data_IF_548834224004
#
_entry.id   IF_548834224004
#
_cell.length_a   1.000
_cell.length_b   1.000
_cell.length_c   1.000
_cell.angle_alpha   90.00
_cell.angle_beta   90.00
_cell.angle_gamma   90.00
#
_symmetry.space_group_name_H-M   'P 1'
#
loop_
_entity.id
_entity.type
_entity.pdbx_description
1 polymer ?
#
# COMPACT_ATOMS: atom_id res chain seq x y z
N UNK A 1 -25.79 -26.59 13.33
CA UNK A 1 -26.37 -25.02 13.24
C UNK A 1 -27.04 -24.70 14.45
N UNK A 2 -27.77 -25.42 15.36
CA UNK A 2 -29.03 -25.33 16.48
C UNK A 2 -27.84 -24.47 17.87
N UNK A 3 -26.55 -24.58 17.61
CA UNK A 3 -25.41 -24.48 18.81
C UNK A 3 -24.68 -22.68 18.34
N UNK A 4 -25.33 -22.63 17.45
CA UNK A 4 -24.11 -21.68 16.90
C UNK A 4 -24.30 -20.24 17.81
N UNK A 5 -25.67 -19.61 18.23
CA UNK A 5 -25.93 -18.52 18.77
C UNK A 5 -24.76 -18.50 20.24
N UNK A 6 -25.15 -19.77 20.70
CA UNK A 6 -24.19 -20.46 22.23
C UNK A 6 -23.02 -20.15 21.85
N UNK A 7 -22.16 -20.87 21.35
CA UNK A 7 -20.92 -20.88 20.91
C UNK A 7 -20.29 -19.03 20.72
N UNK A 8 -21.09 -18.98 19.76
CA UNK A 8 -20.74 -17.35 19.25
C UNK A 8 -21.04 -16.70 20.82
N UNK A 9 -21.96 -16.84 21.82
CA UNK A 9 -21.54 -15.97 22.94
C UNK A 9 -20.85 -16.22 23.72
N UNK A 10 -20.23 -17.38 23.94
CA UNK A 10 -18.86 -18.24 24.50
C UNK A 10 -17.75 -17.27 24.34
N UNK A 11 -17.02 -17.34 22.91
CA UNK A 11 -16.53 -17.16 22.34
C UNK A 11 -16.15 -15.31 22.65
N UNK A 12 -17.69 -14.55 22.01
CA UNK A 12 -17.49 -13.27 22.80
C UNK A 12 -17.14 -12.89 24.12
N UNK A 13 -17.88 -14.07 24.95
CA UNK A 13 -17.44 -13.56 26.25
C UNK A 13 -15.65 -13.52 26.68
N UNK A 14 -15.29 -14.87 26.21
CA UNK A 14 -13.85 -15.02 26.01
C UNK A 14 -13.02 -14.41 25.63
N UNK A 15 -13.07 -13.89 24.48
CA UNK A 15 -12.35 -12.73 23.46
C UNK A 15 -12.33 -11.45 24.70
N UNK A 16 -13.40 -10.94 25.00
CA UNK A 16 -13.08 -9.68 26.16
C UNK A 16 -12.46 -9.69 27.35
N UNK A 17 -11.87 -11.05 27.62
CA UNK A 17 -10.99 -11.56 28.78
C UNK A 17 -9.74 -11.06 28.81
N UNK A 18 -9.38 -10.66 27.64
CA UNK A 18 -7.83 -10.00 27.50
C UNK A 18 -7.90 -9.25 25.98
N UNK A 19 -6.62 -8.28 25.93
CA UNK A 19 -6.40 -7.12 25.35
C UNK A 19 -6.45 -7.90 23.63
N UNK A 20 -6.17 -7.60 22.55
CA UNK A 20 -5.38 -7.92 21.37
C UNK A 20 -4.17 -8.45 21.63
N UNK A 21 -3.37 -8.02 21.71
CA UNK A 21 -2.18 -8.13 22.42
C UNK A 21 -1.46 -9.68 23.08
N UNK A 22 -2.64 -9.48 24.41
CA UNK A 22 -2.22 -10.77 24.89
C UNK A 22 -2.73 -11.82 24.17
N UNK A 23 -4.01 -11.64 23.29
CA UNK A 23 -4.35 -12.91 22.41
C UNK A 23 -3.35 -13.36 21.36
N UNK A 24 -2.67 -12.02 20.92
CA UNK A 24 -1.21 -12.33 19.99
C UNK A 24 -0.45 -13.67 20.46
N UNK A 25 0.13 -12.49 22.26
CA UNK A 25 1.51 -13.96 22.44
C UNK A 25 0.48 -14.99 23.00
N UNK A 26 -0.46 -15.54 22.89
CA UNK A 26 -0.78 -16.86 23.06
C UNK A 26 -1.26 -17.67 21.49
N UNK A 27 -1.90 -16.96 20.78
CA UNK A 27 -2.44 -17.55 19.19
C UNK A 27 -1.02 -17.40 18.35
N UNK A 28 -0.16 -16.56 18.28
CA UNK A 28 1.11 -16.26 16.96
C UNK A 28 1.74 -17.74 17.57
N UNK A 29 2.12 -18.00 16.07
CA UNK A 29 3.34 -19.02 15.92
C UNK A 29 2.52 -20.20 16.60
N UNK A 30 1.16 -20.99 16.62
CA UNK A 30 0.25 -22.20 17.12
C UNK A 30 -0.06 -22.55 15.97
N UNK A 31 -0.42 -23.92 16.34
CA UNK A 31 -1.21 -24.81 14.89
C UNK A 31 -2.87 -24.33 14.66
N UNK A 32 -3.00 -23.19 14.94
CA UNK A 32 -4.11 -22.18 14.44
C UNK A 32 -3.95 -20.99 13.68
N UNK A 33 -5.18 -21.50 12.59
CA UNK A 33 -5.22 -20.05 11.76
C UNK A 33 -5.63 -18.72 12.48
N UNK A 34 -4.89 -17.84 12.62
CA UNK A 34 -4.85 -16.66 13.60
C UNK A 34 -4.26 -15.35 12.60
N UNK A 35 -5.07 -14.19 13.05
CA UNK A 35 -4.23 -13.18 12.83
C UNK A 35 -4.76 -12.18 13.59
N UNK A 36 -3.77 -10.87 14.05
CA UNK A 36 -4.41 -10.10 14.61
C UNK A 36 -5.91 -9.09 13.66
N UNK A 37 -6.65 -7.74 13.91
CA UNK A 37 -6.60 -7.02 13.32
C UNK A 37 -6.12 -5.90 13.59
N UNK A 38 -4.59 -5.52 12.26
CA UNK A 38 -4.05 -5.02 12.64
C UNK A 38 -4.11 -3.19 12.17
N UNK A 39 -4.31 -1.99 12.40
CA UNK A 39 -4.36 -0.84 11.67
C UNK A 39 -3.32 -0.85 10.61
N UNK A 40 -3.41 0.37 9.63
CA UNK A 40 -2.55 0.19 8.39
C UNK A 40 -1.52 0.97 9.04
N UNK A 41 -1.13 1.41 10.03
CA UNK A 41 0.41 1.40 10.41
C UNK A 41 0.86 0.36 10.73
N UNK A 42 0.49 -0.19 11.94
CA UNK A 42 0.63 -1.66 12.62
C UNK A 42 0.96 -2.47 11.28
N UNK A 43 0.10 -2.72 9.73
CA UNK A 43 0.12 -3.65 9.11
C UNK A 43 1.76 -3.34 8.39
N UNK A 44 1.78 -2.08 8.12
CA UNK A 44 3.13 -1.56 7.56
C UNK A 44 4.30 -1.98 8.06
N UNK A 45 4.13 -1.59 9.59
CA UNK A 45 5.26 -1.69 10.32
C UNK A 45 5.40 -3.40 10.47
N UNK A 46 4.65 -4.29 10.52
CA UNK A 46 4.84 -5.45 11.18
C UNK A 46 5.55 -6.51 10.36
N UNK A 47 6.66 -7.34 11.63
CA UNK A 47 7.35 -7.91 11.45
C UNK A 47 7.76 -8.65 10.15
N UNK A 48 6.79 -9.28 9.66
CA UNK A 48 6.32 -10.26 8.19
C UNK A 48 6.14 -9.21 6.92
N UNK A 49 5.65 -7.72 6.82
CA UNK A 49 5.87 -6.91 6.23
C UNK A 49 6.92 -6.37 5.75
N UNK A 50 7.75 -5.87 7.23
CA UNK A 50 8.99 -5.01 7.26
C UNK A 50 10.07 -5.87 6.02
N UNK A 51 10.05 -7.23 7.06
CA UNK A 51 10.71 -7.88 6.08
C UNK A 51 11.17 -8.60 4.43
N UNK A 52 10.04 -8.18 4.53
CA UNK A 52 9.28 -8.46 2.72
C UNK A 52 9.57 -7.03 2.05
N UNK A 53 9.52 -5.92 2.65
CA UNK A 53 9.24 -4.52 1.82
C UNK A 53 7.79 -4.70 1.27
N UNK A 54 7.01 -4.80 1.91
CA UNK A 54 5.38 -5.40 1.32
C UNK A 54 5.17 -3.91 1.49
N UNK A 55 5.57 -2.49 2.02
CA UNK A 55 5.31 -1.18 1.59
C UNK A 55 6.10 -0.76 1.96
N UNK A 56 6.66 0.27 0.74
CA UNK A 56 7.64 1.35 0.56
C UNK A 56 7.18 2.42 0.69
N UNK A 57 7.88 3.61 0.81
CA UNK A 57 8.28 5.03 0.91
C UNK A 57 8.34 5.50 -0.86
N UNK A 58 7.11 6.29 -0.99
CA UNK A 58 7.66 7.07 -2.35
C UNK A 58 7.02 8.58 -2.14
N UNK A 59 8.22 9.36 -2.00
CA UNK A 59 7.54 10.70 -2.31
C UNK A 59 6.99 11.06 -0.55
N UNK A 60 7.30 10.52 0.29
CA UNK A 60 7.32 10.45 1.60
C UNK A 60 5.83 10.13 2.00
N UNK A 61 4.86 9.12 1.42
CA UNK A 61 3.83 8.44 1.12
C UNK A 61 4.28 7.05 1.50
N UNK A 62 3.80 6.34 2.37
CA UNK A 62 3.85 4.92 2.77
C UNK A 62 2.66 4.23 1.75
N UNK A 63 2.82 3.48 1.05
CA UNK A 63 2.28 2.62 -0.01
C UNK A 63 2.53 1.34 0.07
N UNK A 64 2.21 0.49 -0.88
CA UNK A 64 2.10 -0.82 -1.17
C UNK A 64 3.14 -1.60 -2.41
N UNK A 65 4.17 -2.05 -2.11
CA UNK A 65 4.91 -2.14 -3.21
C UNK A 65 4.15 -2.95 -4.24
N UNK A 66 5.04 -2.92 -5.48
CA UNK A 66 4.27 -3.90 -6.67
C UNK A 66 4.09 -5.60 -6.25
N UNK A 67 3.31 -6.18 -6.72
CA UNK A 67 2.94 -7.13 -6.93
C UNK A 67 2.02 -7.95 -7.89
N UNK A 68 2.38 -9.14 -8.08
CA UNK A 68 3.63 -10.44 -7.50
C UNK A 68 5.08 -9.74 -7.81
N UNK A 69 5.61 -10.58 -6.79
CA UNK A 69 7.07 -10.50 -6.82
C UNK A 69 7.88 -11.32 -7.74
N UNK A 70 8.29 -11.10 -8.71
CA UNK A 70 8.72 -12.39 -9.86
C UNK A 70 10.23 -12.44 -9.29
N UNK A 71 10.57 -14.08 -9.42
CA UNK A 71 11.92 -14.33 -9.16
C UNK A 71 13.04 -14.10 -9.81
N UNK A 72 12.70 -13.68 -11.18
CA UNK A 72 14.05 -13.33 -12.80
C UNK A 72 13.82 -11.48 -12.86
N UNK A 73 12.63 -11.12 -12.62
CA UNK A 73 12.32 -9.98 -13.40
C UNK A 73 12.26 -8.91 -12.31
N UNK A 74 12.95 -8.15 -11.98
CA UNK A 74 12.72 -6.80 -10.77
C UNK A 74 11.61 -5.58 -11.14
N UNK A 75 10.73 -5.61 -10.38
CA UNK A 75 9.79 -4.49 -10.19
C UNK A 75 10.60 -3.41 -10.27
N UNK A 76 10.32 -2.27 -11.09
CA UNK A 76 10.74 -1.20 -10.44
C UNK A 76 9.91 -0.65 -9.67
N UNK A 77 10.46 0.62 -8.75
CA UNK A 77 9.85 1.18 -7.46
C UNK A 77 8.96 2.30 -8.11
N UNK A 78 8.13 1.98 -7.33
CA UNK A 78 7.25 3.72 -8.05
C UNK A 78 7.95 4.54 -7.82
N UNK A 79 7.80 5.85 -8.90
CA UNK A 79 8.14 7.37 -8.73
C UNK A 79 7.03 8.18 -7.82
N UNK A 80 7.47 9.38 -7.15
CA UNK A 80 6.26 9.89 -6.86
C UNK A 80 5.39 10.59 -8.16
N UNK A 81 4.32 11.07 -7.68
CA UNK A 81 3.00 11.06 -8.21
C UNK A 81 3.49 12.83 -8.98
N UNK A 82 3.45 12.31 -10.36
CA UNK A 82 3.92 13.91 -10.75
C UNK A 82 2.67 14.45 -10.33
N UNK A 83 2.92 16.40 -10.46
CA UNK A 83 2.35 17.23 -10.85
C UNK A 83 1.21 17.80 -12.31
N UNK A 84 0.33 18.31 -11.83
CA UNK A 84 -0.42 19.16 -13.46
C UNK A 84 0.90 19.63 -14.48
N UNK A 85 1.35 19.39 -15.48
CA UNK A 85 2.55 20.18 -16.17
C UNK A 85 3.90 19.03 -16.23
N UNK A 86 4.04 18.98 -14.97
CA UNK A 86 5.51 18.18 -14.86
C UNK A 86 6.51 17.90 -16.32
N UNK A 87 5.33 16.72 -17.45
CA UNK A 87 5.54 16.20 -18.35
C UNK A 87 5.52 16.93 -19.70
N UNK A 88 4.97 17.86 -19.50
CA UNK A 88 4.45 18.93 -20.47
C UNK A 88 5.52 18.88 -21.83
N UNK A 89 6.28 19.23 -21.22
CA UNK A 89 7.65 19.83 -22.34
C UNK A 89 8.20 18.29 -22.68
N UNK A 90 8.71 17.66 -21.76
CA UNK A 90 8.85 16.18 -22.44
C UNK A 90 8.19 15.37 -23.49
N UNK A 91 6.75 15.63 -22.98
CA UNK A 91 5.50 14.63 -24.02
C UNK A 91 5.91 15.44 -25.21
N UNK A 92 5.54 16.49 -25.25
CA UNK A 92 5.62 17.70 -26.40
C UNK A 92 6.44 17.39 -27.49
N UNK A 93 7.89 17.48 -26.24
CA UNK A 93 9.25 17.46 -27.56
C UNK A 93 9.31 15.56 -27.95
N UNK A 94 8.59 14.72 -27.07
CA UNK A 94 8.52 13.21 -27.72
C UNK A 94 7.42 13.32 -29.23
N UNK A 95 6.71 14.03 -29.14
CA UNK A 95 5.71 13.95 -30.14
C UNK A 95 6.09 15.26 -31.21
N UNK A 96 7.61 15.77 -31.14
CA UNK A 96 8.34 16.30 -32.78
C UNK A 96 8.05 17.81 -32.74
N UNK A 97 7.39 18.22 -31.59
CA UNK A 97 7.27 20.13 -31.43
C UNK A 97 8.58 20.72 -30.79
N UNK A 98 8.68 21.85 -31.23
CA UNK A 98 10.03 22.56 -31.45
C UNK A 98 9.90 23.35 -29.95
N UNK A 99 10.73 23.71 -30.03
CA UNK A 99 10.55 24.92 -28.59
C UNK A 99 10.17 26.40 -28.96
N UNK A 100 9.86 26.69 -30.09
CA UNK A 100 8.87 27.97 -30.72
C UNK A 100 7.50 27.26 -30.72
N UNK A 101 6.77 26.14 -31.27
CA UNK A 101 5.80 25.70 -30.90
C UNK A 101 4.83 25.25 -29.89
N UNK A 102 5.85 24.54 -28.97
CA UNK A 102 5.71 24.92 -27.24
C UNK A 102 5.45 26.29 -26.60
N UNK A 103 6.27 27.09 -26.88
CA UNK A 103 6.41 28.31 -26.24
C UNK A 103 4.97 28.97 -26.97
N UNK A 104 4.03 28.76 -27.94
CA UNK A 104 3.51 29.68 -28.71
C UNK A 104 2.26 28.48 -27.60
N UNK A 105 2.22 27.75 -27.46
CA UNK A 105 1.33 26.54 -26.65
C UNK A 105 1.48 27.41 -25.55
N UNK A 106 2.38 27.31 -24.92
CA UNK A 106 2.57 28.56 -23.15
C UNK A 106 1.48 29.82 -23.08
N UNK A 107 2.07 30.61 -24.40
CA UNK A 107 1.50 31.61 -24.56
C UNK A 107 -0.14 32.12 -24.45
N UNK A 108 -0.58 30.93 -25.14
CA UNK A 108 -1.76 30.70 -25.55
C UNK A 108 -3.01 30.56 -24.21
N UNK A 109 -2.05 29.82 -23.10
CA UNK A 109 -2.82 28.97 -22.30
C UNK A 109 -2.93 27.81 -22.60
N UNK A 110 -2.44 27.04 -23.36
CA UNK A 110 -3.33 26.03 -23.92
C UNK A 110 -2.48 24.60 -23.24
N UNK A 111 -1.62 24.87 -23.02
CA UNK A 111 -0.64 24.37 -21.46
C UNK A 111 0.06 24.80 -20.88
N UNK A 112 -0.52 24.13 -19.36
CA UNK A 112 0.73 24.91 -18.25
C UNK A 112 2.64 24.52 -18.35
#
# INVERSE_FOLDING_TARGET
>A
RSQWGELKGKLTALFKTKTRDEWDAIMEHTDMCYAPVLTMSEAAAHPHNAARGTFVDVGGDTQPAPAPRYSATVTAKPEPTPMPGDDTDAILQSLGLSDAERAVLREAGTVA
#
